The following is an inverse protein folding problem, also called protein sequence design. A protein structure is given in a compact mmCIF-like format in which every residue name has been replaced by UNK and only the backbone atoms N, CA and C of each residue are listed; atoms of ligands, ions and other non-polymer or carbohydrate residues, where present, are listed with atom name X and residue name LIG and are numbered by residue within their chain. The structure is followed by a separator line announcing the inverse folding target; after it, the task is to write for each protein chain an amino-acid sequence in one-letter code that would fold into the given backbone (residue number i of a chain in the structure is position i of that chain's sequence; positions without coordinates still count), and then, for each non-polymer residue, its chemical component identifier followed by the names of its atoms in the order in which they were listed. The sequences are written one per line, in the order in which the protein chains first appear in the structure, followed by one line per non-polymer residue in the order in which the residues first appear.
data_IF_200088868282
#
_entry.id   IF_200088868282
#
_cell.length_a   1.000
_cell.length_b   1.000
_cell.length_c   1.000
_cell.angle_alpha   90.00
_cell.angle_beta   90.00
_cell.angle_gamma   90.00
#
_symmetry.space_group_name_H-M   'P 1'
#
loop_
_entity.id
_entity.type
_entity.pdbx_description
1 polymer ?
#
# COMPACT_ATOMS: atom_id res chain seq x y z
N UNK A 1 12.58 13.90 -5.98
CA UNK A 1 12.72 12.94 -4.55
C UNK A 1 11.85 13.18 -4.11
N UNK A 2 11.03 12.16 -3.97
CA UNK A 2 10.25 11.97 -3.05
C UNK A 2 10.04 10.35 -2.43
N UNK A 3 9.75 10.29 -1.17
CA UNK A 3 9.40 9.37 -0.34
C UNK A 3 7.85 9.26 -0.19
N UNK A 4 8.20 8.38 -0.52
CA UNK A 4 6.08 7.23 -0.45
C UNK A 4 6.25 6.04 0.07
N UNK A 5 4.55 6.48 0.75
CA UNK A 5 3.71 5.03 1.25
C UNK A 5 3.03 4.69 0.21
N UNK A 6 3.22 2.69 0.36
CA UNK A 6 2.36 2.27 -1.01
C UNK A 6 1.27 1.64 -0.37
N UNK A 7 0.09 2.07 0.00
CA UNK A 7 -0.78 0.66 -0.18
C UNK A 7 -0.53 -0.59 -1.25
N UNK A 8 -1.47 -1.51 -0.36
CA UNK A 8 -1.34 -2.46 -1.07
C UNK A 8 -1.69 -2.73 -2.52
N UNK A 9 -2.86 -1.78 -2.04
CA UNK A 9 -3.93 -1.85 -4.00
C UNK A 9 -2.99 -0.99 -4.77
N UNK A 10 -1.65 -0.23 -4.14
CA UNK A 10 -0.85 0.41 -5.16
C UNK A 10 -0.24 -0.79 -5.26
N UNK A 11 0.58 -1.46 -4.69
CA UNK A 11 1.65 -2.25 -4.08
C UNK A 11 2.20 -3.32 -5.22
N UNK A 12 0.63 -4.37 -5.54
CA UNK A 12 0.33 -5.17 -6.15
C UNK A 12 0.09 -5.05 -7.47
N UNK A 13 0.16 -3.82 -8.12
CA UNK A 13 0.49 -3.18 -9.60
C UNK A 13 1.52 -3.45 -10.43
N UNK A 14 2.93 -3.02 -9.28
CA UNK A 14 3.92 -3.69 -9.62
C UNK A 14 4.29 -4.92 -9.48
N UNK A 15 3.58 -5.58 -9.15
CA UNK A 15 3.88 -7.12 -9.45
C UNK A 15 3.09 -7.80 -10.79
N UNK A 16 1.82 -7.18 -10.67
CA UNK A 16 1.20 -7.76 -11.96
C UNK A 16 0.29 -7.07 -12.68
N UNK A 17 0.76 -6.95 -14.13
CA UNK A 17 0.56 -6.22 -15.00
C UNK A 17 -1.26 -5.54 -14.88
N UNK A 18 -1.49 -4.90 -14.67
CA UNK A 18 -2.85 -4.27 -14.62
C UNK A 18 -3.10 -2.68 -15.12
N UNK A 19 -4.15 -2.28 -14.93
CA UNK A 19 -3.97 -0.53 -14.92
C UNK A 19 -3.59 0.39 -13.58
N UNK A 20 -2.50 1.04 -14.18
CA UNK A 20 -1.89 1.73 -13.10
C UNK A 20 -0.17 1.35 -12.88
N UNK A 21 -0.21 0.03 -13.48
CA UNK A 21 1.05 -0.45 -13.05
C UNK A 21 2.57 0.44 -13.41
N UNK A 22 2.43 1.30 -14.70
CA UNK A 22 3.39 1.75 -15.30
C UNK A 22 4.07 2.97 -14.19
N UNK A 23 3.00 3.61 -13.86
CA UNK A 23 2.74 4.74 -13.14
C UNK A 23 3.28 4.18 -11.71
N UNK A 24 2.83 3.43 -11.03
CA UNK A 24 3.49 2.59 -9.92
C UNK A 24 5.36 2.15 -9.75
N UNK A 25 5.54 1.61 -11.23
CA UNK A 25 6.76 0.89 -11.56
C UNK A 25 7.73 2.45 -11.54
N UNK A 26 7.14 3.46 -12.26
CA UNK A 26 8.05 4.83 -11.90
C UNK A 26 8.34 4.70 -10.60
N UNK A 27 7.58 5.11 -9.62
CA UNK A 27 7.70 5.19 -8.32
C UNK A 27 8.42 4.57 -7.43
N UNK A 28 8.34 3.40 -7.29
CA UNK A 28 9.26 2.39 -7.19
C UNK A 28 10.76 2.45 -7.51
N UNK A 29 11.10 2.88 -8.83
CA UNK A 29 12.01 2.35 -9.52
C UNK A 29 12.90 3.77 -9.56
N UNK A 30 12.26 4.73 -9.13
CA UNK A 30 12.70 6.27 -8.60
C UNK A 30 13.96 6.10 -8.10
N UNK A 31 15.50 6.86 -8.73
CA UNK A 31 16.28 6.83 -8.18
C UNK A 31 16.37 8.00 -6.49
N UNK A 32 17.11 7.46 -5.32
CA UNK A 32 17.29 8.17 -4.41
C UNK A 32 15.87 8.28 -3.51
N UNK A 33 14.45 7.54 -3.87
CA UNK A 33 13.73 7.40 -2.99
C UNK A 33 13.09 6.71 -2.23
N UNK A 34 12.79 6.87 -1.11
CA UNK A 34 12.23 5.52 -0.17
C UNK A 34 10.97 5.13 -0.60
N UNK A 35 10.89 3.90 0.02
CA UNK A 35 9.28 3.40 -0.57
C UNK A 35 9.04 2.61 0.82
N UNK A 36 8.12 3.25 1.82
CA UNK A 36 7.28 2.53 3.17
C UNK A 36 6.11 2.13 2.57
N UNK A 37 6.37 0.46 3.16
CA UNK A 37 4.90 -0.79 3.30
C UNK A 37 4.79 -0.61 4.88
N UNK A 38 3.39 -0.85 5.08
CA UNK A 38 2.92 -1.64 6.57
C UNK A 38 3.61 -3.09 6.81
N UNK A 39 3.84 -3.79 7.80
CA UNK A 39 3.82 -4.98 7.89
C UNK A 39 2.68 -6.04 7.43
N UNK A 40 1.26 -5.47 7.69
CA UNK A 40 0.13 -5.71 6.67
C UNK A 40 0.82 -6.04 5.27
N UNK A 41 1.16 -5.08 4.75
CA UNK A 41 1.16 -5.71 3.08
C UNK A 41 1.82 -6.52 3.14
N UNK A 42 2.78 -7.36 4.14
CA UNK A 42 3.31 -8.56 3.54
C UNK A 42 2.20 -9.91 3.47
N UNK A 43 1.16 -9.70 4.36
CA UNK A 43 0.33 -10.30 4.34
C UNK A 43 -0.66 -10.15 3.37
N UNK A 44 -0.94 -8.98 2.72
CA UNK A 44 -2.00 -8.30 2.17
C UNK A 44 -1.82 -8.72 0.72
N UNK A 45 0.15 -8.44 0.21
CA UNK A 45 0.22 -8.79 -1.03
C UNK A 45 0.04 -10.40 -1.80
N UNK A 46 0.24 -10.96 -0.59
CA UNK A 46 0.29 -12.69 -1.06
C UNK A 46 -1.42 -13.09 -0.86
N UNK A 47 -1.56 -12.22 -0.04
CA UNK A 47 -3.43 -12.69 -0.66
C UNK A 47 -4.15 -11.97 -1.67
N UNK A 48 -3.71 -10.99 -2.59
CA UNK A 48 -4.19 -10.45 -4.03
C UNK A 48 -3.61 -11.38 -4.55
N UNK A 49 -2.22 -11.62 -4.42
CA UNK A 49 -2.15 -12.64 -5.33
C UNK A 49 -2.47 -13.92 -5.40
N UNK A 50 -3.40 -14.48 -4.35
CA UNK A 50 -3.60 -15.44 -4.06
C UNK A 50 -5.16 -15.64 -4.84
N UNK A 51 -5.72 -14.20 -4.70
CA UNK A 51 -7.28 -13.99 -5.16
C UNK A 51 -6.97 -14.53 -6.97
N UNK A 52 -5.49 -13.44 -7.18
CA UNK A 52 -5.53 -13.55 -8.79
C UNK A 52 -5.46 -15.05 -9.58
N UNK A 53 -5.27 -15.69 -8.26
CA UNK A 53 -4.58 -16.83 -8.65
C UNK A 53 -6.72 -18.26 -8.71
N UNK A 54 -7.57 -17.56 -7.68
CA UNK A 54 -8.86 -18.40 -7.78
C UNK A 54 -10.04 -17.59 -8.90
N UNK A 55 -8.97 -15.94 -9.31
CA UNK A 55 -10.01 -15.31 -10.34
C UNK A 55 -9.33 -15.78 -11.85
N UNK A 56 -8.40 -16.91 -11.75
CA UNK A 56 -8.27 -17.83 -13.04
C UNK A 56 -6.85 -16.85 -14.02
N UNK A 57 -6.74 -15.20 -13.16
CA UNK A 57 -5.78 -14.49 -13.90
C UNK A 57 -4.43 -15.25 -13.91
N UNK A 58 -3.31 -16.15 -13.20
CA UNK A 58 -2.28 -16.60 -12.96
C UNK A 58 -2.76 -18.40 -12.47
N UNK A 59 -1.77 -19.23 -13.05
CA UNK A 59 -1.61 -20.41 -12.56
C UNK A 59 -0.79 -20.48 -11.30
N UNK A 60 -0.58 -21.56 -11.21
CA UNK A 60 0.39 -22.20 -9.90
C UNK A 60 1.67 -21.29 -10.34
N UNK A 61 2.28 -21.19 -10.98
CA UNK A 61 4.18 -21.20 -11.87
C UNK A 61 3.57 -19.61 -11.32
N UNK A 62 2.85 -18.56 -11.73
CA UNK A 62 2.57 -17.36 -11.65
C UNK A 62 2.10 -16.95 -10.37
N UNK A 63 1.35 -17.78 -9.48
CA UNK A 63 1.34 -17.23 -8.22
C UNK A 63 3.10 -17.54 -7.18
N UNK A 64 3.90 -18.73 -7.64
CA UNK A 64 5.21 -19.06 -7.13
C UNK A 64 6.23 -17.99 -7.82
N UNK A 65 5.79 -17.11 -9.15
CA UNK A 65 6.58 -16.25 -9.43
C UNK A 65 6.72 -15.06 -9.11
N UNK A 66 5.42 -14.59 -8.48
CA UNK A 66 4.85 -13.18 -8.06
C UNK A 66 5.15 -13.20 -6.71
N UNK A 67 4.83 -14.15 -5.82
CA UNK A 67 5.19 -14.55 -4.52
C UNK A 67 7.25 -14.28 -4.15
N UNK A 68 7.80 -15.03 -5.25
CA UNK A 68 9.45 -14.98 -5.26
C UNK A 68 9.91 -13.69 -5.49
N UNK A 69 9.56 -13.08 -6.37
CA UNK A 69 9.87 -11.55 -6.83
C UNK A 69 9.75 -10.41 -5.57
N UNK A 70 8.48 -11.10 -5.10
CA UNK A 70 7.84 -10.13 -3.92
C UNK A 70 8.61 -10.36 -2.58
N UNK A 71 9.13 -11.13 -2.51
CA UNK A 71 10.21 -11.81 -0.83
C UNK A 71 11.20 -11.70 -1.48
N UNK A 72 12.14 -11.26 -2.66
CA UNK A 72 13.18 -10.70 -3.38
C UNK A 72 13.28 -9.66 -2.89
N UNK A 73 12.52 -8.62 -3.32
CA UNK A 73 12.57 -7.39 -3.19
C UNK A 73 12.36 -6.98 -1.89
N UNK A 74 11.75 -7.75 -0.90
CA UNK A 74 12.00 -7.15 0.14
C UNK A 74 13.26 -7.83 0.87
N UNK A 75 13.75 -9.12 0.63
CA UNK A 75 15.39 -9.08 1.26
C UNK A 75 16.10 -8.30 0.60
N UNK A 76 15.94 -7.59 -0.25
CA UNK A 76 17.40 -6.46 -1.36
C UNK A 76 16.52 -5.15 -0.61
N UNK A 77 16.26 -5.03 0.77
CA UNK A 77 15.70 -3.76 1.17
C UNK A 77 14.75 -2.70 0.42
N UNK A 78 14.23 -3.41 -0.76
CA UNK A 78 13.08 -2.26 -1.64
C UNK A 78 12.74 -1.60 -0.87
N UNK A 79 11.93 -2.21 0.06
CA UNK A 79 10.70 -1.47 0.59
C UNK A 79 10.84 -1.40 2.56
N UNK A 80 10.81 -0.22 3.21
CA UNK A 80 10.62 -0.03 4.28
C UNK A 80 9.64 -0.30 5.34
N UNK A 81 10.04 -1.63 5.92
CA UNK A 81 8.34 -2.29 6.47
C UNK A 81 7.93 -1.69 8.07
N UNK A 82 7.27 -1.35 8.22
CA UNK A 82 6.73 -0.43 9.06
C UNK A 82 6.02 -1.06 10.19
N UNK A 83 6.47 -1.32 11.28
CA UNK A 83 5.69 -1.94 12.19
C UNK A 83 4.09 -1.76 12.47
N UNK A 84 3.75 -2.74 13.03
CA UNK A 84 1.93 -2.57 13.52
C UNK A 84 2.00 -2.68 14.87
N UNK A 85 2.27 -1.64 15.37
CA UNK A 85 2.04 -1.17 16.92
C UNK A 85 1.05 -0.90 17.93
N UNK A 86 1.08 -0.95 18.91
CA UNK A 86 -0.25 -0.72 19.81
C UNK A 86 -0.80 0.73 19.59
N UNK A 87 0.07 1.97 19.03
CA UNK A 87 -0.24 3.12 19.10
C UNK A 87 -1.00 2.92 17.27
N UNK A 88 -0.60 2.06 16.50
CA UNK A 88 -1.51 2.33 14.88
C UNK A 88 -2.65 1.49 15.43
N UNK A 89 -2.82 0.50 15.87
CA UNK A 89 -3.87 -0.28 16.34
C UNK A 89 -4.82 1.10 17.02
N UNK A 90 -4.79 1.57 17.82
CA UNK A 90 -5.80 2.66 18.39
C UNK A 90 -5.67 3.89 17.29
N UNK A 91 -5.12 4.13 16.89
CA UNK A 91 -5.16 5.43 15.51
C UNK A 91 -6.08 4.69 14.85
N UNK A 92 -6.23 3.47 14.54
CA UNK A 92 -6.94 3.02 13.32
C UNK A 92 -8.33 3.12 13.73
N UNK A 93 -8.89 3.02 15.07
CA UNK A 93 -9.87 2.39 15.86
C UNK A 93 -10.69 4.13 16.00
N UNK A 94 -9.62 5.20 15.77
CA UNK A 94 -10.38 6.49 15.79
C UNK A 94 -10.39 7.24 14.70
N UNK A 95 -9.63 6.51 14.06
CA UNK A 95 -10.19 6.58 12.21
C UNK A 95 -11.22 6.31 11.76
N UNK A 96 -11.25 4.98 12.31
CA UNK A 96 -13.10 4.23 12.26
C UNK A 96 -14.17 5.04 12.27
N UNK A 97 -13.83 5.98 13.68
CA UNK A 97 -14.63 6.57 14.84
C UNK A 97 -14.87 8.03 14.19
N UNK A 98 -13.95 8.63 13.37
CA UNK A 98 -14.16 9.67 12.92
C UNK A 98 -14.87 9.48 11.40
N UNK A 99 -14.61 8.70 10.62
CA UNK A 99 -15.07 8.62 9.10
C UNK A 99 -16.68 7.15 9.77
N UNK A 100 -16.86 7.21 10.47
CA UNK A 100 -17.96 6.25 10.68
C UNK A 100 -19.25 5.74 9.21
N UNK A 101 -19.10 6.88 8.95
CA UNK A 101 -20.14 6.97 7.72
C UNK A 101 -20.05 6.65 6.68
N UNK A 102 -19.01 6.73 6.20
CA UNK A 102 -18.25 6.00 5.02
C UNK A 102 -17.77 4.21 5.19
N UNK A 103 -17.35 3.54 4.07
CA UNK A 103 -16.94 2.06 4.11
C UNK A 103 -16.05 1.93 4.23
N UNK A 104 -14.82 2.76 5.38
CA UNK A 104 -13.65 2.26 5.70
C UNK A 104 -13.34 1.34 6.55
N UNK A 105 -13.05 0.11 5.59
CA UNK A 105 -12.71 -0.77 6.22
C UNK A 105 -11.58 -1.14 7.13
N UNK A 106 -11.07 -2.08 8.13
CA UNK A 106 -10.69 -2.80 8.64
C UNK A 106 -9.06 -2.36 8.71
N UNK A 107 -8.95 -2.76 7.48
CA UNK A 107 -7.16 -2.74 6.89
C UNK A 107 -6.80 -1.70 6.05
N UNK A 108 -7.76 -0.86 5.91
CA UNK A 108 -7.74 0.66 5.55
C UNK A 108 -7.58 1.17 6.43
N UNK A 109 -7.89 1.08 7.44
CA UNK A 109 -7.48 1.92 8.75
C UNK A 109 -6.36 1.74 9.17
N UNK A 110 -6.30 0.74 8.82
CA UNK A 110 -4.74 0.20 9.59
C UNK A 110 -3.49 0.70 8.64
N UNK A 111 -3.62 0.58 7.26
CA UNK A 111 -3.00 0.82 6.37
C UNK A 111 -2.84 2.64 6.34
N UNK A 112 -3.78 3.38 6.63
CA UNK A 112 -3.66 4.71 6.97
C UNK A 112 -3.73 5.23 7.97
N UNK A 113 -3.00 4.58 9.07
CA UNK A 113 -3.28 4.63 10.24
C UNK A 113 -1.47 4.91 10.16
N UNK A 114 -0.62 3.82 9.59
CA UNK A 114 1.20 3.79 9.51
C UNK A 114 1.35 5.13 8.57
N UNK A 115 0.54 5.07 7.27
CA UNK A 115 0.78 6.30 6.87
C UNK A 115 1.07 8.03 7.30
N UNK A 116 -0.37 7.97 8.40
CA UNK A 116 -0.65 9.56 9.21
C UNK A 116 0.70 9.37 10.02
N UNK A 117 0.92 8.57 10.63
CA UNK A 117 2.54 7.96 11.44
C UNK A 117 3.58 8.66 10.68
N UNK A 118 3.88 8.20 9.56
CA UNK A 118 4.68 8.30 8.67
C UNK A 118 4.88 9.99 8.36
N UNK A 119 3.60 10.90 7.90
CA UNK A 119 4.01 11.91 7.21
C UNK A 119 3.75 13.00 8.78
N UNK A 120 3.50 12.76 9.74
CA UNK A 120 3.56 13.45 10.63
C UNK A 120 5.12 13.39 11.34
N UNK A 121 5.97 12.60 11.00
CA UNK A 121 7.30 12.64 11.19
C UNK A 121 7.98 13.25 10.10
N UNK A 122 7.49 13.65 9.27
CA UNK A 122 7.83 14.17 7.66
C UNK A 122 8.74 13.08 6.77
N UNK A 123 8.35 11.83 7.21
CA UNK A 123 9.39 10.87 6.37
C UNK A 123 8.16 10.18 5.05
N UNK A 124 7.49 10.89 4.48
CA UNK A 124 6.92 10.50 2.93
C UNK A 124 6.03 11.91 2.42
N UNK A 125 6.16 12.50 1.42
CA UNK A 125 5.78 12.91 0.82
C UNK A 125 4.13 12.92 0.14
N UNK A 126 4.28 11.79 -0.30
CA UNK A 126 2.82 10.77 -0.97
C UNK A 126 2.30 9.91 -0.29
N UNK A 127 1.20 9.63 -0.11
CA UNK A 127 0.54 7.94 -0.39
C UNK A 127 0.46 7.44 -1.59
N UNK A 128 0.32 6.11 -1.90
CA UNK A 128 -0.02 5.92 -3.36
C UNK A 128 -1.04 4.33 -2.91
N UNK A 129 -2.10 5.13 -3.05
CA UNK A 129 -2.91 4.26 -3.41
C UNK A 129 -4.32 4.43 -4.16
N UNK A 130 -4.97 2.88 -4.74
CA UNK A 130 -5.89 2.24 -5.54
C UNK A 130 -7.55 2.16 -5.56
N UNK A 131 -7.02 2.39 -3.92
CA UNK A 131 -8.85 2.25 -3.42
C UNK A 131 -8.96 3.59 -3.20
N UNK A 132 -10.68 3.74 -3.73
CA UNK A 132 -10.78 5.44 -4.29
C UNK A 132 -11.54 5.50 -2.66
N UNK A 133 -12.22 4.76 -1.15
CA UNK A 133 -12.65 5.48 -0.39
C UNK A 133 -11.21 5.45 0.52
N UNK A 134 -10.19 4.60 0.05
CA UNK A 134 -9.35 4.57 1.27
C UNK A 134 -8.61 6.52 0.65
N UNK A 135 -8.67 6.30 -0.37
CA UNK A 135 -7.49 7.74 -1.37
C UNK A 135 -8.49 8.99 -0.43
N UNK A 136 -9.89 8.87 -0.66
CA UNK A 136 -10.42 10.03 -0.23
C UNK A 136 -10.27 10.34 0.87
N UNK A 137 -10.33 9.46 2.00
CA UNK A 137 -10.15 9.26 3.64
C UNK A 137 -9.02 10.01 3.85
N UNK A 138 -7.74 9.34 3.48
CA UNK A 138 -6.59 9.91 3.07
C UNK A 138 -6.26 11.08 2.72
N UNK A 139 -6.85 11.90 1.68
CA UNK A 139 -7.03 12.96 1.85
C UNK A 139 -7.44 14.11 2.68
N UNK A 140 -8.98 13.64 3.26
CA UNK A 140 -9.63 14.34 4.48
C UNK A 140 -8.92 14.55 5.48
N UNK A 141 -7.73 13.33 6.03
CA UNK A 141 -6.42 13.38 6.92
C UNK A 141 -5.17 14.61 6.59
N UNK A 142 -5.81 15.10 5.70
CA UNK A 142 -4.26 15.64 5.29
C UNK A 142 -3.06 15.56 4.13
N UNK A 143 -3.17 14.27 4.21
CA UNK A 143 -2.27 13.40 2.87
C UNK A 143 -2.27 14.09 1.52
N UNK A 144 -1.40 14.13 1.02
CA UNK A 144 -1.02 14.04 -0.36
C UNK A 144 -1.31 12.87 -0.98
N UNK A 145 -2.49 12.42 -1.97
CA UNK A 145 -1.89 11.13 -2.54
C UNK A 145 -2.59 10.87 -3.75
N UNK A 146 -1.82 10.24 -4.34
CA UNK A 146 -1.17 9.60 -5.47
C UNK A 146 -2.08 8.23 -5.64
N UNK A 147 -3.32 8.41 -6.83
CA UNK A 147 -4.12 7.42 -7.62
C UNK A 147 -3.45 6.79 -8.78
N UNK A 148 -2.62 5.68 -8.68
CA UNK A 148 -2.11 5.10 -10.15
C UNK A 148 -2.67 5.36 -11.17
N UNK A 149 -3.90 4.82 -10.86
CA UNK A 149 -5.33 4.27 -11.80
C UNK A 149 -6.06 5.34 -11.84
N UNK A 150 -6.02 6.23 -11.10
CA UNK A 150 -6.98 7.29 -11.57
C UNK A 150 -6.55 8.72 -12.33
N UNK A 151 -7.39 8.84 -12.57
CA UNK A 151 -7.07 10.33 -13.32
C UNK A 151 -7.77 11.95 -13.03
#
# INVERSE_FOLDING_TARGET
MADYFMDTSALVKYYHPEDGTQAVTRFIEEPASHHYISRLSLVETVSAFAVKYRMGHINDQGFDDLRRRFYHDIGQGRFRIMPMTTARYQDATHLIERHFRISLRTLDALQLAVALALSHRGMIDHVVCADQTLCDTAIEEGLAVINPSGQ
#
